data_IF_302304296623
#
_entry.id   IF_302304296623
#
_cell.length_a   1.000
_cell.length_b   1.000
_cell.length_c   1.000
_cell.angle_alpha   90.00
_cell.angle_beta   90.00
_cell.angle_gamma   90.00
#
_symmetry.space_group_name_H-M   'P 1'
#
loop_
_entity.id
_entity.type
_entity.pdbx_description
1 polymer ?
#
# COMPACT_ATOMS: atom_id res chain seq x y z
N UNK A 1 -8.86 -6.11 15.28
CA UNK A 1 -7.92 -6.93 14.13
C UNK A 1 -7.60 -8.14 13.93
N UNK A 2 -8.52 -9.03 13.66
CA UNK A 2 -8.10 -10.26 13.10
C UNK A 2 -6.76 -10.76 12.62
N UNK A 3 -5.66 -11.81 12.92
CA UNK A 3 -4.69 -11.88 12.28
C UNK A 3 -4.63 -11.87 11.12
N UNK A 4 -6.15 -12.25 10.45
CA UNK A 4 -6.21 -12.96 9.10
C UNK A 4 -6.04 -11.58 8.33
N UNK A 5 -6.12 -10.17 8.67
CA UNK A 5 -6.64 -9.31 7.92
C UNK A 5 -5.28 -8.82 7.52
N UNK A 6 -4.11 -8.54 8.77
CA UNK A 6 -3.49 -7.91 8.54
C UNK A 6 -1.98 -8.43 7.55
N UNK A 7 -2.18 -9.95 7.70
CA UNK A 7 -1.55 -10.80 6.74
C UNK A 7 -1.89 -10.79 5.46
N UNK A 8 -2.91 -10.84 4.98
CA UNK A 8 -3.90 -11.21 3.80
C UNK A 8 -3.54 -9.42 2.99
N UNK A 9 -3.95 -8.18 4.20
CA UNK A 9 -3.63 -7.03 3.05
C UNK A 9 -1.83 -6.59 2.91
N UNK A 10 -1.07 -7.17 3.69
CA UNK A 10 0.68 -6.75 2.93
C UNK A 10 0.51 -7.88 2.01
N UNK A 11 0.26 -8.96 1.78
CA UNK A 11 0.20 -10.13 0.87
C UNK A 11 -0.56 -9.13 -0.44
N UNK A 12 -1.59 -8.30 -0.55
CA UNK A 12 -2.03 -8.08 -1.53
C UNK A 12 -1.26 -6.45 -1.80
N UNK A 13 -0.97 -5.98 -0.47
CA UNK A 13 0.00 -4.74 -1.03
C UNK A 13 1.24 -5.04 -1.83
N UNK A 14 1.56 -6.03 -1.53
CA UNK A 14 2.75 -6.25 -2.23
C UNK A 14 2.54 -6.94 -3.50
N UNK A 15 1.59 -7.96 -3.68
CA UNK A 15 1.24 -8.31 -5.11
C UNK A 15 1.27 -7.02 -5.99
N UNK A 16 0.35 -5.90 -5.54
CA UNK A 16 -0.18 -4.78 -6.32
C UNK A 16 1.26 -3.92 -7.17
N UNK A 17 2.28 -4.23 -5.62
CA UNK A 17 3.31 -3.31 -6.47
C UNK A 17 4.22 -3.74 -7.04
N UNK A 18 4.61 -5.47 -7.06
CA UNK A 18 5.17 -6.01 -7.83
C UNK A 18 4.30 -5.85 -9.85
N UNK A 19 2.86 -6.07 -9.29
CA UNK A 19 1.81 -6.10 -10.60
C UNK A 19 1.87 -4.27 -11.28
N UNK A 20 1.97 -3.25 -10.89
CA UNK A 20 2.06 -1.82 -11.29
C UNK A 20 3.25 -1.16 -10.98
N UNK A 21 3.87 -1.23 -10.09
CA UNK A 21 5.40 -0.65 -10.02
C UNK A 21 6.69 -1.95 -10.21
N UNK A 22 6.20 -3.16 -11.02
CA UNK A 22 7.51 -3.89 -11.23
C UNK A 22 8.45 -5.07 -10.03
N UNK A 23 8.50 -5.77 -10.71
CA UNK A 23 9.41 -6.60 -9.28
C UNK A 23 10.37 -6.05 -8.71
N UNK A 24 11.21 -5.10 -9.46
CA UNK A 24 12.25 -4.36 -8.70
C UNK A 24 12.17 -3.88 -7.15
N UNK A 25 10.71 -3.23 -7.65
CA UNK A 25 10.22 -2.19 -6.71
C UNK A 25 9.59 -3.04 -5.33
N UNK A 26 9.23 -3.83 -5.68
CA UNK A 26 8.62 -5.10 -4.92
C UNK A 26 9.79 -5.76 -3.85
N UNK A 27 10.80 -6.21 -4.68
CA UNK A 27 12.05 -6.10 -3.71
C UNK A 27 12.33 -5.39 -2.60
N UNK A 28 12.24 -3.78 -3.40
CA UNK A 28 12.93 -3.60 -2.58
C UNK A 28 11.55 -2.74 -0.79
N UNK A 29 10.84 -2.78 -1.60
CA UNK A 29 9.60 -2.67 -0.42
C UNK A 29 9.84 -3.44 0.40
N UNK A 30 9.82 -4.90 0.42
CA UNK A 30 9.34 -5.83 0.79
C UNK A 30 10.69 -6.64 1.95
N UNK A 31 12.12 -5.88 1.67
CA UNK A 31 13.32 -6.10 2.45
C UNK A 31 13.07 -6.47 3.58
N UNK A 32 13.55 -7.45 4.46
CA UNK A 32 13.56 -6.79 5.86
C UNK A 32 12.37 -7.58 6.05
N UNK A 33 11.72 -8.16 5.28
CA UNK A 33 10.50 -9.22 5.92
C UNK A 33 10.62 -10.57 6.46
N UNK A 34 11.59 -10.91 5.98
CA UNK A 34 11.85 -12.74 6.11
C UNK A 34 12.40 -12.30 7.92
N UNK A 35 13.22 -11.83 8.36
CA UNK A 35 13.69 -11.13 9.79
C UNK A 35 12.85 -10.77 10.75
N UNK A 36 10.96 -10.82 10.26
CA UNK A 36 9.90 -10.45 10.80
C UNK A 36 9.82 -11.83 12.05
N UNK A 37 9.64 -11.30 13.13
CA UNK A 37 9.33 -12.71 14.39
C UNK A 37 7.81 -12.71 14.22
N UNK A 38 7.54 -14.03 14.58
CA UNK A 38 6.20 -14.88 14.63
C UNK A 38 5.28 -13.74 15.58
N UNK A 39 4.27 -13.06 15.07
CA UNK A 39 3.22 -12.39 15.58
C UNK A 39 2.49 -13.18 17.26
N UNK A 40 3.22 -13.85 17.75
CA UNK A 40 2.86 -14.40 19.01
C UNK A 40 2.96 -13.50 20.49
N UNK A 41 3.86 -11.99 20.62
CA UNK A 41 4.44 -11.61 21.42
C UNK A 41 4.19 -10.05 21.01
N UNK A 42 3.78 -9.22 22.18
CA UNK A 42 3.63 -7.03 22.09
C UNK A 42 4.73 -7.29 20.98
N UNK A 43 6.11 -7.48 21.55
CA UNK A 43 7.01 -7.20 20.77
C UNK A 43 7.32 -7.30 19.34
N UNK A 44 7.01 -8.46 19.33
CA UNK A 44 6.89 -9.03 18.01
C UNK A 44 5.82 -8.19 17.18
N UNK A 45 5.13 -7.77 17.86
CA UNK A 45 3.86 -7.01 17.04
C UNK A 45 4.17 -5.26 16.84
N UNK A 46 4.95 -4.75 17.84
CA UNK A 46 5.82 -3.93 17.17
C UNK A 46 6.38 -3.47 16.27
N UNK A 47 7.81 -4.79 16.33
CA UNK A 47 8.83 -4.80 15.54
C UNK A 47 7.82 -5.11 13.56
N UNK A 48 6.83 -6.43 13.51
CA UNK A 48 6.02 -6.21 12.26
C UNK A 48 5.70 -4.31 12.25
N UNK A 49 4.93 -3.98 13.01
CA UNK A 49 4.30 -2.38 13.05
C UNK A 49 5.18 -1.49 12.26
N UNK A 50 6.50 -1.70 13.05
CA UNK A 50 8.30 -1.08 12.43
C UNK A 50 8.36 -1.03 10.91
N UNK A 51 8.35 -2.59 10.99
CA UNK A 51 8.71 -2.73 9.58
C UNK A 51 7.83 -2.45 8.24
N UNK A 52 6.34 -2.89 8.70
CA UNK A 52 5.28 -2.03 7.51
C UNK A 52 5.26 -0.68 7.58
N UNK A 53 5.51 -0.08 8.52
CA UNK A 53 6.17 1.67 8.16
C UNK A 53 7.00 2.00 7.22
N UNK A 54 7.99 1.55 7.52
CA UNK A 54 9.14 1.14 6.72
C UNK A 54 8.67 0.65 5.22
N UNK A 55 8.13 -0.19 5.21
CA UNK A 55 7.93 -0.82 4.00
C UNK A 55 7.31 0.65 2.96
N UNK A 56 6.43 0.92 3.91
CA UNK A 56 5.39 1.81 3.01
C UNK A 56 6.28 3.10 2.98
N UNK A 57 6.97 3.54 4.00
CA UNK A 57 7.79 4.51 3.35
C UNK A 57 8.79 4.67 2.32
N UNK A 58 9.27 3.36 2.02
CA UNK A 58 10.28 3.01 0.93
C UNK A 58 9.14 2.74 -0.18
N UNK A 59 8.09 2.34 -0.14
CA UNK A 59 7.37 2.34 -1.33
C UNK A 59 7.08 3.80 -1.84
N UNK A 60 6.68 4.37 -1.04
CA UNK A 60 6.05 6.29 -1.18
C UNK A 60 7.41 6.61 -2.14
N UNK A 61 8.70 6.60 -1.26
CA UNK A 61 9.93 7.38 -2.24
C UNK A 61 10.21 6.62 -3.54
N UNK A 62 9.97 5.22 -3.61
CA UNK A 62 10.32 4.55 -4.70
C UNK A 62 9.29 4.61 -5.73
N UNK A 63 8.12 4.71 -5.92
CA UNK A 63 6.52 4.92 -6.60
C UNK A 63 6.21 6.88 -7.19
N UNK A 64 6.07 6.97 -8.32
CA UNK A 64 5.42 8.61 -8.63
C UNK A 64 4.12 8.48 -7.77
N UNK A 65 3.64 9.88 -7.33
CA UNK A 65 2.04 9.63 -7.19
C UNK A 65 1.09 9.00 -7.82
N UNK A 66 1.18 8.88 -9.45
CA UNK A 66 0.05 8.36 -9.74
C UNK A 66 -0.29 6.74 -9.62
N UNK A 67 1.41 6.34 -10.14
CA UNK A 67 1.21 4.70 -9.56
C UNK A 67 0.96 4.32 -7.93
N UNK A 68 1.66 5.36 -6.96
CA UNK A 68 1.46 5.48 -5.48
C UNK A 68 0.06 5.28 -5.22
N UNK A 69 -1.36 5.93 -5.69
CA UNK A 69 -2.09 6.40 -5.68
C UNK A 69 -3.12 4.75 -6.43
N UNK A 70 -3.03 4.50 -7.86
CA UNK A 70 -3.37 3.06 -8.01
C UNK A 70 -3.11 2.05 -7.19
N UNK A 71 -1.73 1.66 -7.14
CA UNK A 71 -1.61 0.70 -5.78
C UNK A 71 -2.12 1.18 -4.83
N UNK A 72 -2.44 1.94 -4.30
CA UNK A 72 -2.98 1.90 -2.52
C UNK A 72 -4.80 1.44 -2.93
N UNK A 73 -5.35 2.06 -3.96
CA UNK A 73 -6.41 1.91 -4.43
C UNK A 73 -7.22 0.17 -4.89
N UNK A 74 -5.95 -0.27 -5.54
CA UNK A 74 -6.45 -1.73 -5.76
C UNK A 74 -5.86 -2.60 -4.80
N UNK A 75 -5.09 -2.27 -3.59
CA UNK A 75 -4.75 -2.70 -2.06
C UNK A 75 -5.84 -3.13 -1.19
N UNK A 76 -6.74 -1.58 -1.10
CA UNK A 76 -7.81 -1.56 -0.27
C UNK A 76 -9.11 -1.56 -0.82
N UNK A 77 -9.47 -2.02 -1.71
CA UNK A 77 -10.63 -1.76 -2.69
C UNK A 77 -12.09 -1.81 -1.38
N UNK A 78 -12.29 -2.10 -0.44
CA UNK A 78 -13.02 -1.82 0.15
C UNK A 78 -13.10 -0.65 1.49
N UNK A 79 -12.15 0.05 1.46
CA UNK A 79 -11.85 1.18 1.93
C UNK A 79 -11.74 2.90 1.19
N UNK A 80 -11.19 2.09 -0.91
CA UNK A 80 -11.41 2.87 -1.14
C UNK A 80 -12.23 2.88 -2.17
N UNK A 81 -13.77 3.38 -2.13
CA UNK A 81 -14.52 3.53 -3.00
C UNK A 81 -14.30 3.90 -4.84
N UNK A 82 -14.42 2.79 -5.52
CA UNK A 82 -13.66 3.34 -6.96
C UNK A 82 -14.75 4.81 -7.31
N UNK A 83 -16.23 4.59 -6.93
CA UNK A 83 -16.82 5.63 -6.85
C UNK A 83 -16.30 6.80 -6.66
N UNK A 84 -16.08 6.89 -5.35
CA UNK A 84 -15.79 8.32 -4.58
C UNK A 84 -14.50 8.60 -5.68
N UNK A 85 -13.46 8.15 -6.03
CA UNK A 85 -12.23 8.29 -6.70
C UNK A 85 -12.67 8.98 -8.15
N UNK A 86 -13.44 7.95 -9.07
CA UNK A 86 -14.36 8.68 -9.99
C UNK A 86 -14.72 9.97 -9.88
N UNK A 87 -15.75 10.12 -8.69
CA UNK A 87 -16.38 11.32 -8.48
C UNK A 87 -15.47 12.60 -8.12
N UNK A 88 -14.35 12.29 -7.57
CA UNK A 88 -13.08 13.15 -6.95
C UNK A 88 -12.08 13.88 -8.51
N UNK A 89 -12.06 12.42 -9.22
CA UNK A 89 -11.44 12.89 -10.79
C UNK A 89 -12.35 13.54 -11.31
N UNK A 90 -13.41 13.44 -11.54
CA UNK A 90 -14.30 14.36 -12.16
C UNK A 90 -14.67 15.60 -11.50
N UNK A 91 -14.64 15.79 -10.44
CA UNK A 91 -14.60 17.23 -9.63
C UNK A 91 -13.59 18.05 -9.66
N UNK A 92 -12.45 17.65 -10.11
CA UNK A 92 -11.13 17.80 -10.47
C UNK A 92 -10.80 18.58 -11.94
N UNK A 93 -10.96 17.54 -12.46
CA UNK A 93 -11.56 18.03 -14.01
C UNK A 93 -12.25 19.28 -14.04
N UNK A 94 -13.65 19.08 -13.02
CA UNK A 94 -14.35 20.77 -13.45
C UNK A 94 -13.82 21.44 -13.07
N UNK A 95 -12.83 21.97 -12.11
CA UNK A 95 -12.14 22.65 -11.29
C UNK A 95 -10.81 22.72 -12.15
N UNK A 96 -10.41 21.96 -12.54
CA UNK A 96 -9.17 22.60 -13.29
C UNK A 96 -9.34 23.26 -14.71
N UNK A 97 -10.93 23.20 -15.17
CA UNK A 97 -11.14 23.67 -16.23
C UNK A 97 -11.96 24.98 -16.29
N UNK A 98 -11.40 25.52 -15.12
CA UNK A 98 -11.76 27.69 -14.53
C UNK A 98 -10.50 28.25 -15.17
N UNK A 99 -10.65 28.69 -16.46
CA UNK A 99 -10.12 30.02 -16.81
C UNK A 99 -9.34 30.46 -16.17
#
# INVERSE_FOLDING_TARGET
>A
MSRDFQTSWMEIFLQRVEEIAGQEIREKVEEGKENLPLPNTAKAKKEISKWITQAIEKFDTLVDENKRNDILVATCPHTYPKKRIREMKTLFQQLGSID
#
